data_IF_130587269633
#
_entry.id   IF_130587269633
#
_cell.length_a   1.000
_cell.length_b   1.000
_cell.length_c   1.000
_cell.angle_alpha   90.00
_cell.angle_beta   90.00
_cell.angle_gamma   90.00
#
_symmetry.space_group_name_H-M   'P 1'
#
loop_
_entity.id
_entity.type
_entity.pdbx_description
1 polymer ?
#
# COMPACT_ATOMS: atom_id res chain seq x y z
N UNK A 1 86.24 68.65 -49.85
CA UNK A 1 84.93 68.44 -50.33
C UNK A 1 83.93 67.31 -50.15
N UNK A 2 82.68 67.20 -49.92
CA UNK A 2 82.22 67.78 -48.35
C UNK A 2 81.85 66.78 -47.45
N UNK A 3 81.41 66.52 -46.70
CA UNK A 3 81.22 67.61 -45.41
C UNK A 3 79.65 68.06 -45.47
N UNK A 4 78.24 67.33 -46.06
CA UNK A 4 77.00 67.75 -45.83
C UNK A 4 76.06 66.89 -45.58
N UNK A 5 76.23 66.19 -45.02
CA UNK A 5 74.95 64.76 -44.78
C UNK A 5 75.38 64.56 -42.93
N UNK A 6 75.99 65.71 -41.88
CA UNK A 6 76.04 65.59 -40.25
C UNK A 6 75.12 66.48 -40.14
N UNK A 7 74.40 67.02 -40.41
CA UNK A 7 73.23 68.29 -39.77
C UNK A 7 72.09 68.31 -40.52
N UNK A 8 71.23 67.44 -40.92
CA UNK A 8 70.06 67.60 -40.75
C UNK A 8 69.53 66.68 -39.24
N UNK A 9 69.13 67.31 -38.23
CA UNK A 9 68.22 67.75 -37.16
C UNK A 9 67.24 66.34 -37.52
N UNK A 10 67.50 65.90 -35.86
CA UNK A 10 66.86 66.33 -34.32
C UNK A 10 66.31 67.00 -34.56
N UNK A 11 65.12 65.91 -34.51
CA UNK A 11 63.88 66.39 -33.39
C UNK A 11 63.11 64.84 -33.49
N UNK A 12 63.97 64.34 -32.37
CA UNK A 12 62.64 62.69 -32.11
C UNK A 12 63.30 61.92 -31.06
N UNK A 13 64.07 62.94 -29.98
CA UNK A 13 63.89 63.05 -28.20
C UNK A 13 62.48 63.34 -27.69
N UNK A 14 61.38 62.49 -27.63
CA UNK A 14 60.55 62.43 -26.45
C UNK A 14 60.00 61.13 -26.10
N UNK A 15 59.69 60.30 -25.43
CA UNK A 15 59.65 60.31 -24.03
C UNK A 15 59.73 59.26 -23.14
N UNK A 16 60.23 59.05 -22.01
CA UNK A 16 59.98 57.87 -20.78
C UNK A 16 58.39 57.43 -20.88
N UNK A 17 57.90 56.67 -20.83
CA UNK A 17 57.12 55.76 -20.33
C UNK A 17 57.18 54.75 -19.90
N UNK A 18 57.61 54.32 -18.55
CA UNK A 18 57.04 52.98 -18.17
C UNK A 18 56.59 52.24 -18.94
N UNK A 19 56.63 51.20 -18.76
CA UNK A 19 56.10 49.97 -19.29
C UNK A 19 56.78 48.58 -19.18
N UNK A 20 57.54 48.40 -17.61
CA UNK A 20 57.56 47.56 -17.12
C UNK A 20 56.57 46.83 -16.81
N UNK A 21 55.50 45.78 -18.25
CA UNK A 21 54.50 45.14 -17.82
C UNK A 21 55.26 43.85 -17.06
N UNK A 22 54.54 43.69 -15.78
CA UNK A 22 54.82 42.84 -15.00
C UNK A 22 53.69 41.88 -15.60
N UNK A 23 53.95 41.17 -16.27
CA UNK A 23 53.10 39.42 -16.95
C UNK A 23 52.25 39.44 -15.45
N UNK A 24 50.55 39.32 -15.65
CA UNK A 24 50.12 39.21 -14.32
C UNK A 24 50.51 37.47 -13.67
N UNK A 25 51.34 37.31 -12.64
CA UNK A 25 51.61 36.18 -12.21
C UNK A 25 50.32 35.63 -11.62
N UNK A 26 49.79 34.88 -12.46
CA UNK A 26 49.28 33.78 -12.18
C UNK A 26 49.01 32.99 -10.99
N UNK A 27 48.56 33.60 -10.23
CA UNK A 27 48.61 33.32 -8.59
C UNK A 27 48.17 31.62 -8.58
N UNK A 28 48.97 30.61 -8.91
CA UNK A 28 49.33 29.49 -8.76
C UNK A 28 49.06 29.24 -6.98
N UNK A 29 47.77 29.29 -6.62
CA UNK A 29 47.46 29.19 -5.40
C UNK A 29 47.72 27.78 -5.06
N UNK A 30 48.31 26.65 -4.34
CA UNK A 30 48.11 25.88 -4.24
C UNK A 30 47.12 25.76 -3.68
N UNK A 31 46.14 24.95 -4.43
CA UNK A 31 44.76 24.24 -4.31
C UNK A 31 45.16 23.13 -3.99
N UNK A 32 44.93 22.75 -2.06
CA UNK A 32 45.21 21.70 -1.66
C UNK A 32 44.22 20.72 -1.72
N UNK A 33 45.26 19.82 -3.23
CA UNK A 33 43.69 18.86 -3.63
C UNK A 33 43.87 17.76 -2.70
N UNK A 34 42.39 17.40 -2.14
CA UNK A 34 42.32 17.01 -0.88
C UNK A 34 41.47 15.70 -1.81
N UNK A 35 42.45 15.10 -2.43
CA UNK A 35 41.73 13.35 -3.21
C UNK A 35 40.62 12.92 -2.66
N UNK A 36 41.22 12.37 -1.56
CA UNK A 36 40.72 11.26 -0.41
C UNK A 36 38.93 12.53 -0.59
N UNK A 37 38.91 13.67 0.05
CA UNK A 37 37.65 13.92 0.04
C UNK A 37 36.74 14.49 -1.04
N UNK A 38 37.34 14.93 -1.81
CA UNK A 38 36.77 14.52 -3.74
C UNK A 38 36.16 13.57 -3.75
N UNK A 39 36.92 11.84 -3.42
CA UNK A 39 36.76 10.55 -3.90
C UNK A 39 35.71 10.14 -3.01
N UNK A 40 35.53 10.70 -1.68
CA UNK A 40 34.21 10.32 -0.52
C UNK A 40 33.60 11.29 -1.38
N UNK A 41 33.30 12.35 -1.66
CA UNK A 41 32.13 13.49 -2.03
C UNK A 41 31.29 12.63 -3.43
N UNK A 42 32.90 12.45 -4.25
CA UNK A 42 32.06 11.81 -5.70
C UNK A 42 31.21 10.21 -5.15
N UNK A 43 32.00 9.71 -4.53
CA UNK A 43 31.40 8.28 -4.01
C UNK A 43 29.99 8.33 -3.65
N UNK A 44 29.87 9.29 -2.31
CA UNK A 44 28.72 9.94 -1.81
C UNK A 44 27.64 9.81 -2.81
N UNK A 45 27.66 10.87 -3.59
CA UNK A 45 26.68 11.29 -4.90
C UNK A 45 26.32 10.13 -5.66
N UNK A 46 27.51 9.42 -6.03
CA UNK A 46 27.24 8.20 -6.79
C UNK A 46 26.16 7.30 -6.16
N UNK A 47 26.46 6.95 -4.64
CA UNK A 47 25.89 5.98 -4.29
C UNK A 47 24.13 6.73 -3.73
N UNK A 48 24.15 7.74 -3.49
CA UNK A 48 22.61 8.64 -3.48
C UNK A 48 22.41 8.34 -4.48
N UNK A 49 22.97 8.56 -5.81
CA UNK A 49 21.97 8.64 -6.91
C UNK A 49 21.81 7.50 -7.27
N UNK A 50 22.62 6.43 -7.00
CA UNK A 50 22.17 5.17 -7.73
C UNK A 50 21.01 4.38 -6.78
N UNK A 51 21.02 4.64 -5.29
CA UNK A 51 19.87 4.25 -3.85
C UNK A 51 18.80 5.13 -4.47
N UNK A 52 18.89 6.31 -5.15
CA UNK A 52 17.63 6.69 -5.44
C UNK A 52 16.80 6.60 -6.67
N UNK A 53 17.30 6.00 -7.39
CA UNK A 53 17.25 5.72 -8.91
C UNK A 53 16.84 4.15 -8.89
N UNK A 54 17.43 3.28 -8.29
CA UNK A 54 17.06 2.03 -7.64
C UNK A 54 15.72 1.86 -6.78
N UNK A 55 15.44 3.00 -5.80
CA UNK A 55 13.97 2.78 -5.16
C UNK A 55 12.91 3.24 -5.71
N UNK A 56 13.21 4.03 -6.89
CA UNK A 56 12.26 4.63 -8.21
C UNK A 56 11.78 3.39 -8.84
N UNK A 57 12.86 3.00 -9.74
CA UNK A 57 13.21 1.79 -10.24
C UNK A 57 11.86 0.81 -9.83
N UNK A 58 12.63 0.10 -8.74
CA UNK A 58 11.68 -0.32 -8.12
C UNK A 58 9.78 -0.02 -7.69
N UNK A 59 9.60 1.11 -6.98
CA UNK A 59 8.28 1.82 -6.32
C UNK A 59 7.55 1.27 -8.11
N UNK A 60 8.07 2.33 -9.67
CA UNK A 60 7.09 1.84 -10.41
C UNK A 60 7.11 0.42 -10.95
N UNK A 61 8.05 -0.31 -10.57
CA UNK A 61 6.92 -1.99 -11.00
C UNK A 61 6.15 -2.18 -10.01
N UNK A 62 6.12 -1.46 -8.21
CA UNK A 62 5.40 -2.26 -7.74
C UNK A 62 3.50 -1.47 -7.98
N UNK A 63 4.04 -0.52 -8.36
CA UNK A 63 2.59 0.45 -9.25
C UNK A 63 2.35 0.62 -10.33
N UNK A 64 2.79 -0.35 -11.37
CA UNK A 64 2.36 -0.77 -12.03
C UNK A 64 2.01 -1.69 -12.66
N UNK A 65 1.93 -2.96 -11.56
CA UNK A 65 1.43 -4.16 -11.08
C UNK A 65 0.12 -4.06 -10.25
N UNK A 66 -0.33 -2.60 -10.09
CA UNK A 66 -1.95 -2.26 -9.71
C UNK A 66 -2.43 -2.19 -9.96
N UNK A 67 -3.44 -2.79 -10.68
CA UNK A 67 -4.65 -2.42 -12.01
C UNK A 67 -5.54 -2.13 -10.82
N UNK A 68 -6.07 -0.89 -10.54
CA UNK A 68 -6.84 -0.33 -9.71
C UNK A 68 -8.05 0.00 -10.82
N UNK A 69 -9.08 -0.98 -11.02
CA UNK A 69 -10.27 -0.49 -11.50
C UNK A 69 -11.12 0.28 -10.72
N UNK A 70 -11.51 1.39 -11.61
CA UNK A 70 -12.41 1.56 -10.93
C UNK A 70 -13.58 1.95 -10.80
N UNK A 71 -14.42 1.34 -10.39
CA UNK A 71 -15.66 0.51 -9.99
C UNK A 71 -16.81 1.88 -9.98
N UNK A 72 -16.74 2.52 -9.28
CA UNK A 72 -17.52 4.58 -9.33
C UNK A 72 -18.67 4.61 -10.72
N UNK A 73 -17.75 4.16 -11.71
CA UNK A 73 -18.65 4.18 -12.87
C UNK A 73 -20.17 3.02 -13.27
N UNK A 74 -19.44 2.27 -12.29
CA UNK A 74 -20.24 0.89 -12.69
C UNK A 74 -21.56 0.75 -11.47
N UNK A 75 -21.13 1.52 -10.57
CA UNK A 75 -22.09 1.55 -9.11
C UNK A 75 -23.44 3.00 -9.63
N UNK A 76 -23.02 3.36 -10.71
CA UNK A 76 -24.11 4.19 -11.08
C UNK A 76 -24.52 5.42 -9.72
N UNK A 77 -25.56 6.21 -10.14
CA UNK A 77 -25.94 7.52 -9.77
C UNK A 77 -27.41 7.18 -8.34
N UNK A 78 -27.68 6.37 -8.40
CA UNK A 78 -29.03 5.44 -7.56
C UNK A 78 -28.37 5.21 -6.49
N UNK A 79 -27.17 5.64 -5.86
CA UNK A 79 -26.86 5.40 -4.74
C UNK A 79 -27.76 5.35 -3.51
N UNK A 80 -28.45 4.49 -2.49
CA UNK A 80 -28.91 5.45 -1.09
C UNK A 80 -27.72 6.31 -0.45
N UNK A 81 -28.17 7.28 -0.37
CA UNK A 81 -27.34 8.40 0.20
C UNK A 81 -27.94 8.43 1.69
N UNK A 82 -27.08 8.37 2.52
CA UNK A 82 -27.56 7.88 4.00
C UNK A 82 -28.19 9.27 4.79
N UNK A 83 -28.61 10.21 3.87
CA UNK A 83 -29.49 10.65 4.11
C UNK A 83 -31.34 10.97 3.54
N UNK A 84 -31.63 10.13 3.21
CA UNK A 84 -32.70 10.13 2.36
C UNK A 84 -33.48 9.22 3.03
N UNK A 85 -33.32 7.66 3.49
CA UNK A 85 -33.90 6.76 4.15
C UNK A 85 -34.48 6.95 5.74
N UNK A 86 -35.73 6.80 6.75
CA UNK A 86 -35.54 6.98 8.11
C UNK A 86 -34.55 5.49 8.33
N UNK A 87 -33.60 5.73 8.92
CA UNK A 87 -33.14 4.73 9.63
C UNK A 87 -34.18 3.56 9.77
N UNK A 88 -34.01 2.35 9.20
CA UNK A 88 -35.05 0.72 9.50
C UNK A 88 -34.87 1.34 11.36
N UNK A 89 -36.48 0.84 11.56
CA UNK A 89 -36.85 1.19 12.46
C UNK A 89 -36.17 -0.51 13.66
N UNK A 90 -35.29 -0.09 14.51
CA UNK A 90 -34.84 -0.44 15.74
C UNK A 90 -35.91 -1.82 16.01
N UNK A 91 -36.60 -2.20 15.91
CA UNK A 91 -37.80 -2.88 16.22
C UNK A 91 -36.82 -3.45 18.11
N UNK A 92 -36.03 -3.55 18.51
CA UNK A 92 -34.73 -3.75 19.43
C UNK A 92 -33.89 -3.02 20.06
N UNK A 93 -34.36 -1.57 19.62
CA UNK A 93 -33.66 -0.18 20.07
C UNK A 93 -33.55 -0.61 22.01
N UNK A 94 -32.61 -0.43 22.37
CA UNK A 94 -32.19 -0.37 23.69
C UNK A 94 -32.27 -1.77 24.39
N UNK A 95 -32.37 -3.11 23.47
CA UNK A 95 -32.24 -4.38 24.16
C UNK A 95 -31.06 -5.27 23.39
N UNK A 96 -30.30 -6.01 24.43
CA UNK A 96 -29.64 -6.54 24.07
C UNK A 96 -29.79 -8.04 22.62
N UNK A 97 -29.14 -8.19 21.56
CA UNK A 97 -29.42 -9.02 20.41
C UNK A 97 -28.85 -10.52 21.06
N UNK A 98 -29.09 -11.31 20.62
CA UNK A 98 -28.42 -13.04 20.44
C UNK A 98 -28.51 -13.28 19.05
N UNK A 99 -27.30 -13.65 18.77
CA UNK A 99 -27.81 -14.23 17.22
C UNK A 99 -26.94 -15.36 16.69
N UNK A 100 -27.50 -16.55 16.59
CA UNK A 100 -26.87 -17.88 15.83
C UNK A 100 -26.93 -17.55 14.33
N UNK A 101 -25.24 -17.86 14.01
CA UNK A 101 -25.32 -17.98 12.88
C UNK A 101 -24.37 -19.41 12.90
N UNK A 102 -24.97 -19.86 11.17
CA UNK A 102 -25.01 -21.27 11.20
C UNK A 102 -24.34 -21.28 9.54
N UNK A 103 -23.45 -21.27 9.43
CA UNK A 103 -22.73 -21.57 7.98
C UNK A 103 -22.74 -23.03 7.68
N UNK A 104 -23.32 -23.01 6.54
CA UNK A 104 -24.06 -24.93 5.65
C UNK A 104 -22.76 -24.59 4.56
N UNK A 105 -21.65 -25.65 4.71
CA UNK A 105 -21.16 -26.18 3.39
C UNK A 105 -22.13 -27.17 2.86
N UNK A 106 -22.97 -26.93 1.73
CA UNK A 106 -23.71 -27.71 0.73
C UNK A 106 -22.58 -27.67 -0.31
N UNK A 107 -22.50 -29.02 -1.26
CA UNK A 107 -21.65 -29.26 -2.46
C UNK A 107 -22.87 -29.36 -3.58
N UNK A 108 -24.45 -28.87 -2.75
CA UNK A 108 -25.45 -29.55 -4.10
C UNK A 108 -25.32 -28.31 -5.32
N UNK A 109 -24.66 -28.59 -6.39
CA UNK A 109 -24.86 -27.68 -7.55
C UNK A 109 -23.73 -27.53 -9.01
N UNK A 110 -23.88 -26.81 -9.62
CA UNK A 110 -23.25 -27.01 -10.91
C UNK A 110 -21.43 -26.70 -10.93
N UNK A 111 -21.00 -26.76 -9.25
CA UNK A 111 -19.55 -26.89 -8.45
C UNK A 111 -19.56 -28.12 -8.10
N UNK A 112 -20.12 -28.79 -8.73
CA UNK A 112 -19.42 -30.82 -8.09
C UNK A 112 -18.23 -30.93 -9.15
N UNK A 113 -17.07 -30.41 -9.54
CA UNK A 113 -16.02 -30.89 -9.83
C UNK A 113 -15.21 -32.10 -9.62
N UNK A 114 -16.03 -32.50 -8.93
CA UNK A 114 -15.37 -33.86 -8.36
C UNK A 114 -16.11 -35.07 -8.40
N UNK A 115 -17.75 -34.84 -8.41
CA UNK A 115 -18.74 -35.85 -8.68
C UNK A 115 -19.06 -36.68 -7.11
N UNK A 116 -18.48 -35.71 -6.44
CA UNK A 116 -18.78 -35.89 -5.18
C UNK A 116 -20.52 -36.05 -4.50
N UNK A 117 -21.10 -34.54 -4.87
CA UNK A 117 -22.57 -34.59 -4.78
C UNK A 117 -23.00 -35.36 -5.97
N UNK A 118 -22.80 -36.03 -7.08
CA UNK A 118 -23.96 -37.04 -7.59
C UNK A 118 -24.06 -38.31 -7.45
N UNK A 119 -22.60 -38.57 -6.99
CA UNK A 119 -22.89 -40.13 -5.51
C UNK A 119 -23.35 -39.69 -4.65
N UNK A 120 -24.95 -39.72 -4.23
CA UNK A 120 -26.08 -39.68 -3.41
C UNK A 120 -25.34 -40.16 -2.31
N UNK A 121 -24.74 -40.08 -1.58
CA UNK A 121 -23.70 -40.82 -0.16
C UNK A 121 -23.49 -39.13 0.56
N UNK A 122 -23.01 -37.82 0.05
CA UNK A 122 -22.98 -36.74 0.82
C UNK A 122 -24.71 -35.58 1.15
N UNK A 123 -25.18 -36.86 1.89
CA UNK A 123 -26.70 -36.48 2.55
C UNK A 123 -25.94 -35.52 3.30
N UNK A 124 -26.15 -34.44 3.78
CA UNK A 124 -25.73 -33.61 4.87
C UNK A 124 -25.41 -32.24 4.10
N UNK A 125 -26.08 -31.08 4.47
CA UNK A 125 -25.61 -29.86 4.70
C UNK A 125 -24.75 -29.51 6.10
N UNK A 126 -23.69 -29.80 5.45
CA UNK A 126 -22.68 -29.82 6.59
C UNK A 126 -22.29 -28.52 7.45
N UNK A 127 -22.58 -28.39 8.71
CA UNK A 127 -22.78 -26.86 9.20
C UNK A 127 -20.80 -27.04 9.78
N UNK A 128 -19.95 -26.53 8.97
CA UNK A 128 -18.94 -26.07 9.14
C UNK A 128 -18.45 -24.79 10.07
N UNK A 129 -19.61 -24.28 10.30
CA UNK A 129 -19.46 -23.02 11.11
C UNK A 129 -20.90 -22.62 12.23
N UNK A 130 -20.11 -22.78 13.67
CA UNK A 130 -21.52 -22.06 14.06
C UNK A 130 -20.88 -21.09 15.33
N UNK A 131 -21.71 -19.90 15.34
CA UNK A 131 -20.97 -18.79 16.04
C UNK A 131 -22.35 -17.94 16.62
N UNK A 132 -22.35 -17.88 17.70
CA UNK A 132 -22.97 -16.69 18.96
C UNK A 132 -22.72 -15.25 18.84
N UNK A 133 -23.29 -14.53 18.46
CA UNK A 133 -23.34 -13.05 18.51
C UNK A 133 -23.83 -12.43 19.05
N UNK A 134 -23.65 -11.91 20.48
CA UNK A 134 -24.41 -10.92 21.58
C UNK A 134 -23.69 -9.45 20.92
N UNK A 135 -24.67 -8.92 20.60
CA UNK A 135 -24.70 -7.26 20.21
C UNK A 135 -25.55 -6.63 21.75
N UNK A 136 -24.81 -5.70 22.54
CA UNK A 136 -24.83 -5.14 23.23
C UNK A 136 -26.09 -4.15 23.04
N UNK A 137 -26.73 -3.67 24.03
CA UNK A 137 -28.53 -3.05 24.20
C UNK A 137 -28.26 -1.58 23.32
N UNK A 138 -26.94 -0.79 23.84
CA UNK A 138 -26.31 0.11 23.25
C UNK A 138 -25.94 0.28 22.47
N UNK A 139 -25.55 -0.99 21.46
CA UNK A 139 -24.79 -1.17 20.46
C UNK A 139 -23.29 -0.54 20.01
N UNK A 140 -22.87 -0.64 21.62
CA UNK A 140 -21.06 0.02 21.55
C UNK A 140 -20.45 -1.28 21.27
N UNK A 141 -20.68 -2.83 21.53
CA UNK A 141 -19.96 -4.11 22.28
C UNK A 141 -20.83 -4.81 21.38
N UNK A 142 -19.62 -5.44 20.21
CA UNK A 142 -20.14 -6.89 19.57
C UNK A 142 -19.23 -7.68 20.10
N UNK A 143 -19.33 -9.27 20.63
CA UNK A 143 -19.28 -10.35 21.02
C UNK A 143 -19.43 -11.13 20.04
N UNK A 144 -18.30 -12.21 19.55
CA UNK A 144 -18.57 -13.11 18.79
C UNK A 144 -17.67 -14.84 19.47
N UNK A 145 -18.88 -15.87 19.87
CA UNK A 145 -18.46 -16.92 20.63
C UNK A 145 -18.01 -17.92 19.51
N UNK A 146 -17.20 -18.41 18.57
CA UNK A 146 -17.43 -19.57 17.74
C UNK A 146 -17.80 -21.01 19.24
N UNK A 147 -18.65 -21.84 17.89
CA UNK A 147 -18.99 -23.35 18.79
C UNK A 147 -18.10 -24.07 18.15
N UNK A 148 -17.05 -25.13 18.28
CA UNK A 148 -16.88 -25.95 17.22
C UNK A 148 -17.26 -26.85 17.32
N UNK A 149 -17.26 -27.56 16.05
CA UNK A 149 -18.18 -28.77 15.45
C UNK A 149 -17.90 -29.73 16.28
N UNK A 150 -16.81 -30.17 17.10
CA UNK A 150 -16.95 -31.52 17.85
C UNK A 150 -16.93 -30.74 19.70
N UNK A 151 -17.82 -29.87 19.50
CA UNK A 151 -18.01 -29.24 21.26
C UNK A 151 -18.60 -30.84 21.70
N UNK A 152 -18.34 -31.63 22.58
CA UNK A 152 -19.03 -32.69 23.20
C UNK A 152 -20.50 -31.84 23.82
N UNK A 153 -21.76 -31.75 23.58
CA UNK A 153 -22.79 -31.27 24.14
C UNK A 153 -24.09 -32.46 24.09
N UNK A 154 -24.38 -32.27 25.52
CA UNK A 154 -26.07 -33.11 25.63
C UNK A 154 -26.80 -32.23 24.72
N UNK A 155 -27.58 -33.21 23.78
CA UNK A 155 -28.81 -32.77 23.32
C UNK A 155 -29.76 -33.15 23.67
N UNK A 156 -30.91 -32.46 24.20
CA UNK A 156 -31.78 -32.68 24.80
C UNK A 156 -33.29 -33.43 23.48
N UNK A 157 -34.08 -34.37 24.52
CA UNK A 157 -35.04 -34.82 23.18
C UNK A 157 -35.74 -34.17 22.87
N UNK A 158 -36.24 -34.22 21.22
CA UNK A 158 -36.69 -33.00 20.59
C UNK A 158 -38.33 -33.51 20.64
N UNK A 159 -39.66 -33.27 20.37
CA UNK A 159 -41.05 -33.72 19.68
C UNK A 159 -40.77 -33.20 18.44
N UNK A 160 -40.55 -34.52 17.68
CA UNK A 160 -40.92 -34.43 15.77
C UNK A 160 -42.34 -34.12 15.69
N UNK A 161 -42.45 -33.76 14.45
CA UNK A 161 -43.68 -32.99 13.63
C UNK A 161 -44.66 -34.32 13.81
N UNK A 162 -44.33 -35.81 13.93
CA UNK A 162 -45.05 -36.94 13.65
C UNK A 162 -45.69 -37.61 15.47
N UNK A 163 -45.10 -36.39 16.46
CA UNK A 163 -45.29 -36.70 17.76
C UNK A 163 -44.37 -37.58 18.36
N UNK A 164 -43.81 -38.35 17.97
CA UNK A 164 -42.65 -39.08 18.65
C UNK A 164 -41.79 -38.19 19.24
N UNK A 165 -41.16 -38.49 20.05
CA UNK A 165 -39.65 -37.72 20.88
C UNK A 165 -38.28 -38.46 20.70
N UNK A 166 -37.27 -37.62 20.26
CA UNK A 166 -36.11 -38.30 19.84
C UNK A 166 -35.60 -38.75 21.68
N UNK A 167 -34.70 -39.71 21.32
CA UNK A 167 -33.76 -40.38 22.51
C UNK A 167 -32.73 -38.99 22.63
N UNK A 168 -32.27 -38.76 24.39
CA UNK A 168 -30.98 -37.80 24.36
C UNK A 168 -30.07 -38.47 23.86
N UNK A 169 -29.13 -37.48 22.70
CA UNK A 169 -27.84 -37.41 22.26
C UNK A 169 -26.75 -37.09 22.86
N UNK A 170 -25.56 -37.59 22.61
CA UNK A 170 -24.54 -36.69 23.28
C UNK A 170 -23.63 -37.02 22.12
N UNK A 171 -23.41 -35.23 21.33
CA UNK A 171 -22.88 -35.55 19.90
C UNK A 171 -21.32 -34.60 20.33
#
# INVERSE_FOLDING_TARGET
MPEVERLLNDAGRTRSRSGRGRLPRHQRRPRRRHPLARSLAVGLVFLLTFATSVAALTWGRVNDNIEKSDIDDLLGTNRPTASGTPAPTDINRGRALNLLVIGSDSREGENDVDGAGATGTTSGMRSDTTMLVHISADRSRVEVVSIPRDTLVDIPPCTRRDGTTTEPQYA
#
